data_IF_138909994396
#
_entry.id   IF_138909994396
#
_cell.length_a   1.000
_cell.length_b   1.000
_cell.length_c   1.000
_cell.angle_alpha   90.00
_cell.angle_beta   90.00
_cell.angle_gamma   90.00
#
_symmetry.space_group_name_H-M   'P 1'
#
loop_
_entity.id
_entity.type
_entity.pdbx_description
1 polymer ?
#
# COMPACT_ATOMS: atom_id res chain seq x y z
N UNK A 1 27.50 -39.49 7.18
CA UNK A 1 26.19 -39.91 7.40
C UNK A 1 26.28 -38.83 9.06
N UNK A 2 25.93 -37.00 8.42
CA UNK A 2 25.75 -36.63 9.97
C UNK A 2 24.32 -36.16 10.09
N UNK A 3 23.62 -37.17 10.79
CA UNK A 3 21.75 -37.08 10.43
C UNK A 3 21.58 -36.19 11.95
N UNK A 4 22.98 -36.11 13.29
CA UNK A 4 22.30 -35.96 14.23
C UNK A 4 22.66 -34.14 14.66
N UNK A 5 22.71 -33.17 13.21
CA UNK A 5 23.31 -31.74 13.97
C UNK A 5 21.96 -30.54 13.43
N UNK A 6 21.17 -30.86 13.16
CA UNK A 6 19.69 -30.21 12.69
C UNK A 6 18.93 -30.58 13.35
N UNK A 7 18.45 -31.35 14.31
CA UNK A 7 17.48 -31.11 15.50
C UNK A 7 17.17 -29.83 16.00
N UNK A 8 17.94 -29.46 16.76
CA UNK A 8 18.53 -27.99 16.96
C UNK A 8 17.79 -26.62 16.14
N UNK A 9 18.29 -26.55 14.87
CA UNK A 9 18.04 -25.70 13.77
C UNK A 9 16.40 -25.88 13.37
N UNK A 10 16.10 -27.25 13.28
CA UNK A 10 14.54 -28.03 13.43
C UNK A 10 13.55 -26.90 14.08
N UNK A 11 14.18 -27.18 15.36
CA UNK A 11 13.44 -26.23 16.53
C UNK A 11 13.26 -25.46 16.62
N UNK A 12 14.53 -24.66 16.43
CA UNK A 12 14.28 -22.76 16.16
C UNK A 12 14.15 -22.44 15.12
N UNK A 13 13.76 -23.11 13.99
CA UNK A 13 12.70 -22.66 12.36
C UNK A 13 11.60 -22.70 13.22
N UNK A 14 11.14 -23.87 13.80
CA UNK A 14 9.96 -23.92 13.87
C UNK A 14 9.30 -22.43 14.95
N UNK A 15 10.25 -22.50 16.03
CA UNK A 15 10.02 -21.72 16.48
C UNK A 15 10.14 -20.09 16.16
N UNK A 16 10.86 -19.81 15.36
CA UNK A 16 10.88 -18.73 14.57
C UNK A 16 9.37 -18.60 13.58
N UNK A 17 9.21 -19.37 13.00
CA UNK A 17 8.22 -19.45 11.92
C UNK A 17 7.09 -19.24 12.71
N UNK A 18 6.48 -19.87 14.28
CA UNK A 18 5.65 -19.61 15.49
C UNK A 18 5.69 -17.75 15.53
N UNK A 19 6.89 -17.63 15.99
CA UNK A 19 6.97 -15.92 16.00
C UNK A 19 6.44 -15.17 14.76
N UNK A 20 7.27 -15.48 13.63
CA UNK A 20 6.40 -14.71 12.19
C UNK A 20 5.28 -14.89 12.29
N UNK A 21 4.30 -15.88 12.47
CA UNK A 21 3.27 -15.72 12.08
C UNK A 21 2.14 -14.76 13.11
N UNK A 22 2.95 -14.90 14.74
CA UNK A 22 2.37 -14.26 15.56
C UNK A 22 2.56 -12.95 15.53
N UNK A 23 3.75 -12.37 14.81
CA UNK A 23 4.01 -11.14 15.14
C UNK A 23 3.27 -10.22 14.65
N UNK A 24 2.38 -10.54 13.01
CA UNK A 24 1.44 -9.48 12.48
C UNK A 24 -0.08 -9.21 13.88
N UNK A 25 -0.40 -10.06 14.50
CA UNK A 25 -1.67 -10.00 15.41
C UNK A 25 -1.04 -9.30 16.63
N UNK A 26 0.08 -9.21 17.50
CA UNK A 26 0.44 -8.31 18.50
C UNK A 26 0.96 -7.02 17.63
N UNK A 27 1.09 -6.98 16.36
CA UNK A 27 2.44 -5.90 15.66
C UNK A 27 1.35 -4.68 15.81
N UNK A 28 -0.27 -5.25 15.30
CA UNK A 28 -1.23 -4.16 14.23
C UNK A 28 -1.61 -3.85 15.93
N UNK A 29 -2.14 -4.31 17.04
CA UNK A 29 -2.17 -3.78 18.21
C UNK A 29 -1.46 -2.57 18.48
N UNK A 30 0.01 -3.12 19.05
CA UNK A 30 0.44 -2.02 18.93
C UNK A 30 0.81 -0.70 18.44
N UNK A 31 0.69 -0.80 16.61
CA UNK A 31 1.00 0.41 16.08
C UNK A 31 -0.66 0.85 16.06
N UNK A 32 -1.78 0.08 16.68
CA UNK A 32 -3.11 1.00 16.87
C UNK A 32 -3.25 2.06 17.97
N UNK A 33 -2.12 1.33 19.59
CA UNK A 33 -2.10 2.33 20.71
C UNK A 33 -1.35 3.78 19.69
N UNK A 34 0.06 3.02 19.21
CA UNK A 34 0.94 4.74 18.87
C UNK A 34 -0.09 4.93 17.75
N UNK A 35 -0.62 4.61 17.09
CA UNK A 35 -1.42 5.49 15.84
C UNK A 35 -2.50 6.33 16.48
N UNK A 36 -3.06 5.83 17.59
CA UNK A 36 -3.98 6.73 18.01
C UNK A 36 -2.96 7.95 19.22
N UNK A 37 -2.74 7.63 19.26
CA UNK A 37 -1.11 8.17 20.18
C UNK A 37 -0.70 9.32 19.78
N UNK A 38 -0.29 9.27 18.63
CA UNK A 38 -0.14 10.18 17.29
C UNK A 38 -1.30 10.75 16.71
N UNK A 39 -2.38 10.56 16.72
CA UNK A 39 -3.48 11.25 15.91
C UNK A 39 -4.04 12.00 17.57
N UNK A 40 -3.85 11.59 18.72
CA UNK A 40 -4.13 12.67 20.40
C UNK A 40 -3.03 13.54 20.16
N UNK A 41 -1.91 13.42 20.13
CA UNK A 41 -0.39 14.71 20.34
C UNK A 41 -0.83 15.45 18.79
N UNK A 42 -1.51 15.30 17.57
CA UNK A 42 -1.69 16.24 16.70
C UNK A 42 -2.50 16.75 16.81
N UNK A 43 -4.05 16.20 17.35
CA UNK A 43 -5.06 16.93 17.91
C UNK A 43 -4.91 17.79 19.11
N UNK A 44 -4.10 18.05 19.76
CA UNK A 44 -3.67 18.66 20.78
C UNK A 44 -2.81 19.79 20.14
N UNK A 45 -1.94 19.66 19.20
CA UNK A 45 -1.27 20.35 18.34
C UNK A 45 -1.58 21.24 17.38
N UNK A 46 -2.90 21.05 16.70
CA UNK A 46 -3.63 21.49 15.88
C UNK A 46 -4.72 22.82 16.77
N UNK A 47 -4.90 22.22 18.29
CA UNK A 47 -5.67 23.09 19.25
C UNK A 47 -4.57 24.08 19.85
N UNK A 48 -3.03 23.84 20.04
CA UNK A 48 -2.49 25.43 19.97
C UNK A 48 -1.93 26.00 18.63
N UNK A 49 -2.01 25.11 17.67
CA UNK A 49 -2.38 26.39 16.19
C UNK A 49 -3.55 27.21 16.38
N UNK A 50 -4.83 26.57 16.42
CA UNK A 50 -5.76 27.78 16.54
C UNK A 50 -5.83 29.12 17.25
N UNK A 51 -5.30 29.31 18.35
CA UNK A 51 -4.87 30.25 19.01
C UNK A 51 -3.79 30.73 18.62
N UNK A 52 -2.58 30.65 18.14
CA UNK A 52 -1.27 31.31 17.59
C UNK A 52 -1.58 32.03 16.44
N UNK A 53 -2.73 31.63 15.03
CA UNK A 53 -3.02 32.40 14.35
C UNK A 53 -4.70 33.21 14.56
N UNK A 54 -5.17 32.71 15.54
CA UNK A 54 -5.88 33.63 15.54
C UNK A 54 -6.05 35.14 15.43
N UNK A 55 -5.45 36.04 15.70
CA UNK A 55 -4.90 37.13 15.57
C UNK A 55 -4.61 37.62 13.89
N UNK A 56 -3.99 36.48 13.21
CA UNK A 56 -3.91 36.62 11.81
C UNK A 56 -4.90 36.17 11.03
N UNK A 57 -5.56 35.41 11.17
CA UNK A 57 -7.07 35.03 10.42
C UNK A 57 -7.70 33.96 11.76
N UNK A 58 -8.95 34.38 11.68
CA UNK A 58 -10.09 33.91 12.83
C UNK A 58 -10.79 32.39 11.64
N UNK A 59 -10.48 32.70 10.54
CA UNK A 59 -11.31 31.78 9.59
C UNK A 59 -10.38 30.47 9.71
N UNK A 60 -8.60 30.91 9.45
CA UNK A 60 -7.93 29.48 9.67
C UNK A 60 -7.73 28.68 11.31
N UNK A 61 -7.81 29.90 12.06
CA UNK A 61 -7.94 29.58 13.54
C UNK A 61 -9.19 28.59 13.89
N UNK A 62 -10.46 28.51 13.45
CA UNK A 62 -11.71 27.94 13.39
C UNK A 62 -11.32 26.83 12.15
N UNK A 63 -10.55 26.48 11.66
CA UNK A 63 -10.51 25.37 11.01
C UNK A 63 -9.60 24.55 12.02
N UNK A 64 -8.24 25.01 12.15
CA UNK A 64 -7.87 24.38 13.33
C UNK A 64 -8.29 23.75 14.86
N UNK A 65 -9.25 24.21 15.26
CA UNK A 65 -10.28 24.46 16.39
C UNK A 65 -10.79 22.82 16.19
N UNK A 66 -12.09 23.25 14.66
CA UNK A 66 -12.18 22.20 14.03
C UNK A 66 -11.33 20.39 14.19
N UNK A 67 -10.52 20.80 12.95
CA UNK A 67 -9.54 19.28 12.93
C UNK A 67 -8.84 18.99 14.17
N UNK A 68 -8.66 19.89 15.38
CA UNK A 68 -7.65 19.53 16.79
C UNK A 68 -8.82 18.70 17.35
N UNK A 69 -10.91 19.25 17.54
CA UNK A 69 -11.34 18.33 17.95
C UNK A 69 -11.47 16.82 17.66
N UNK A 70 -11.75 17.07 16.19
CA UNK A 70 -11.89 15.70 15.34
C UNK A 70 -10.82 14.65 15.41
N UNK A 71 -9.74 15.20 15.51
CA UNK A 71 -8.77 14.52 15.53
C UNK A 71 -8.43 13.75 17.15
N UNK A 72 -8.70 14.69 18.23
CA UNK A 72 -9.02 14.09 19.52
C UNK A 72 -9.68 12.71 19.43
N UNK A 73 -11.05 12.84 19.42
CA UNK A 73 -12.18 12.23 19.31
C UNK A 73 -11.61 11.22 18.32
N UNK A 74 -10.97 10.96 16.88
CA UNK A 74 -10.52 10.05 16.40
C UNK A 74 -9.34 9.43 16.83
N UNK A 75 -8.54 9.66 17.73
CA UNK A 75 -7.53 9.75 18.13
C UNK A 75 -7.86 8.48 19.77
N UNK A 76 -8.51 9.04 20.49
CA UNK A 76 -9.23 8.28 21.54
C UNK A 76 -10.05 6.88 20.65
N UNK A 77 -10.96 7.01 19.77
CA UNK A 77 -11.34 6.19 19.16
C UNK A 77 -9.99 5.19 18.58
N UNK A 78 -9.23 5.65 18.03
CA UNK A 78 -8.22 4.38 17.70
C UNK A 78 -7.26 3.73 18.70
N UNK A 79 -6.88 4.57 19.44
CA UNK A 79 -5.89 3.52 21.09
C UNK A 79 -6.40 2.60 21.16
N UNK A 80 -6.14 1.50 20.88
CA UNK A 80 -6.42 -0.21 21.04
C UNK A 80 -7.40 -0.57 20.05
N UNK A 81 -7.70 0.18 19.29
CA UNK A 81 -8.96 -0.48 18.59
C UNK A 81 -7.93 -0.86 17.68
N UNK A 82 -8.15 -2.08 16.85
CA UNK A 82 -7.94 -2.86 16.19
C UNK A 82 -8.29 -2.59 14.70
N UNK A 83 -9.41 -2.51 15.09
CA UNK A 83 -10.98 -2.48 13.77
C UNK A 83 -11.24 -1.26 12.99
N UNK A 84 -10.69 -0.07 14.47
CA UNK A 84 -10.69 1.46 14.30
C UNK A 84 -9.63 1.65 13.45
N UNK A 85 -8.67 0.92 13.41
CA UNK A 85 -7.09 1.13 13.08
C UNK A 85 -7.34 0.55 11.35
N UNK A 86 -7.90 -0.57 11.22
CA UNK A 86 -7.99 -1.60 10.16
C UNK A 86 -9.28 -0.57 9.10
N UNK A 87 -9.84 -0.23 9.74
CA UNK A 87 -10.35 0.68 8.52
C UNK A 87 -9.63 1.68 8.20
N UNK A 88 -9.07 2.43 8.83
CA UNK A 88 -8.70 4.06 8.67
C UNK A 88 -7.31 3.76 7.71
N UNK A 89 -6.42 2.62 8.04
CA UNK A 89 -5.53 2.40 6.93
C UNK A 89 -6.03 1.70 5.96
N UNK A 90 -7.04 1.15 5.69
CA UNK A 90 -7.80 0.38 4.80
C UNK A 90 -8.25 2.02 3.77
N UNK A 91 -8.62 2.64 3.80
CA UNK A 91 -9.18 4.17 3.89
C UNK A 91 -7.83 4.87 3.15
N UNK A 92 -7.08 5.14 3.81
CA UNK A 92 -5.54 5.56 3.48
C UNK A 92 -5.01 4.99 2.41
N UNK A 93 -4.85 3.93 2.71
CA UNK A 93 -4.10 3.23 1.48
C UNK A 93 -5.07 2.70 0.09
N UNK A 94 -6.11 3.02 0.44
CA UNK A 94 -7.18 2.63 -0.56
C UNK A 94 -7.27 4.27 -1.64
N UNK A 95 -6.96 5.30 -0.78
CA UNK A 95 -6.83 6.85 -1.37
C UNK A 95 -5.72 6.91 -1.38
N UNK A 96 -4.65 6.47 -1.13
CA UNK A 96 -3.16 6.70 -1.70
C UNK A 96 -2.54 5.87 -2.97
N UNK A 97 -3.50 4.42 -3.01
CA UNK A 97 -2.90 4.18 -3.75
C UNK A 97 -3.80 4.11 -5.60
N UNK A 98 -4.87 5.17 -4.97
CA UNK A 98 -5.99 5.51 -5.66
C UNK A 98 -5.28 6.83 -6.58
N UNK A 99 -4.63 7.28 -5.90
CA UNK A 99 -3.62 8.74 -6.43
C UNK A 99 -2.55 8.45 -7.12
N UNK A 100 -1.81 7.27 -6.37
CA UNK A 100 -0.06 6.89 -6.89
C UNK A 100 -0.27 6.33 -8.43
N UNK A 101 -1.28 5.32 -8.40
CA UNK A 101 -1.97 4.40 -9.47
C UNK A 101 -2.35 5.51 -10.88
N UNK A 102 -3.50 6.58 -10.65
CA UNK A 102 -3.64 7.61 -10.95
C UNK A 102 -2.27 8.34 -11.76
N UNK A 103 -1.74 8.89 -11.05
CA UNK A 103 -0.74 9.61 -10.77
C UNK A 103 0.48 8.87 -12.28
N UNK A 104 0.41 7.42 -11.44
CA UNK A 104 1.39 6.75 -12.64
C UNK A 104 0.97 6.71 -14.04
N UNK A 105 -0.13 6.31 -14.18
CA UNK A 105 -1.18 6.08 -15.29
C UNK A 105 -1.19 7.38 -16.12
N UNK A 106 -1.48 8.67 -15.64
CA UNK A 106 -1.14 9.74 -16.41
C UNK A 106 0.29 9.84 -16.66
N UNK A 107 1.09 9.78 -16.06
CA UNK A 107 2.64 10.02 -16.76
C UNK A 107 2.59 9.13 -18.07
N UNK A 108 2.52 7.89 -17.61
CA UNK A 108 2.66 6.96 -18.55
C UNK A 108 2.20 7.42 -19.95
N UNK A 109 0.62 7.59 -19.81
CA UNK A 109 -0.35 8.10 -20.91
C UNK A 109 0.45 9.22 -21.63
N UNK A 110 0.54 9.96 -21.03
CA UNK A 110 1.71 11.43 -21.41
C UNK A 110 2.63 11.06 -22.45
N UNK A 111 3.33 9.79 -21.86
CA UNK A 111 5.04 9.15 -22.83
C UNK A 111 4.47 8.23 -23.90
N UNK A 112 3.14 7.83 -23.55
CA UNK A 112 2.44 6.78 -24.88
C UNK A 112 1.54 7.64 -25.79
N UNK A 113 1.61 8.99 -25.75
CA UNK A 113 1.19 10.04 -26.71
C UNK A 113 2.14 10.34 -27.65
N UNK A 114 3.62 10.50 -27.02
CA UNK A 114 4.40 10.44 -28.35
C UNK A 114 4.47 9.10 -29.01
N UNK A 115 4.39 9.58 -30.67
CA UNK A 115 4.31 8.12 -31.57
C UNK A 115 5.43 7.18 -31.86
N UNK A 116 6.90 8.34 -31.14
CA UNK A 116 8.12 7.41 -30.88
C UNK A 116 8.05 6.54 -30.07
N UNK A 117 7.41 6.29 -28.74
CA UNK A 117 7.32 5.81 -27.99
C UNK A 117 6.67 4.40 -27.99
N UNK A 118 5.21 4.88 -28.24
CA UNK A 118 4.37 3.84 -29.00
C UNK A 118 5.34 3.26 -30.07
N UNK A 119 5.78 3.46 -30.80
CA UNK A 119 7.00 2.30 -32.19
C UNK A 119 7.48 1.87 -31.62
N UNK A 120 8.61 2.26 -30.97
CA UNK A 120 9.58 0.96 -30.04
C UNK A 120 8.85 0.38 -29.29
N UNK A 121 8.32 0.58 -28.32
CA UNK A 121 7.31 -0.26 -27.55
C UNK A 121 6.40 -1.52 -28.02
N UNK A 122 5.93 -1.14 -28.95
CA UNK A 122 5.02 -2.53 -30.19
C UNK A 122 5.91 -2.49 -30.65
N UNK A 123 7.06 -2.35 -31.51
CA UNK A 123 8.36 -3.25 -32.06
C UNK A 123 9.45 -4.04 -31.23
N UNK A 124 9.47 -3.56 -29.66
CA UNK A 124 10.19 -4.66 -28.83
C UNK A 124 9.32 -5.45 -28.70
N UNK A 125 7.65 -4.90 -28.80
CA UNK A 125 7.08 -6.03 -28.71
C UNK A 125 6.72 -7.53 -29.71
N UNK A 126 6.43 -6.91 -30.94
CA UNK A 126 6.83 -7.99 -32.07
C UNK A 126 7.85 -8.56 -31.87
N UNK A 127 9.01 -8.34 -31.88
CA UNK A 127 10.57 -9.00 -31.60
C UNK A 127 10.28 -10.10 -30.92
N UNK A 128 9.99 -9.79 -29.73
CA UNK A 128 9.90 -10.95 -28.40
C UNK A 128 8.89 -11.95 -29.17
N UNK A 129 7.37 -11.31 -29.55
CA UNK A 129 6.42 -12.47 -30.05
C UNK A 129 6.99 -13.30 -30.84
N UNK A 130 7.35 -12.69 -32.58
CA UNK A 130 8.40 -13.51 -33.28
C UNK A 130 9.38 -14.32 -32.54
N UNK A 131 10.00 -14.01 -31.90
CA UNK A 131 11.22 -15.44 -31.01
C UNK A 131 10.39 -16.20 -30.71
N UNK A 132 9.20 -16.18 -29.81
CA UNK A 132 8.46 -16.68 -29.17
C UNK A 132 7.69 -17.38 -30.08
N UNK A 133 7.16 -17.31 -31.30
CA UNK A 133 6.28 -18.05 -32.78
C UNK A 133 7.52 -19.16 -32.90
N UNK A 134 9.17 -18.86 -33.32
CA UNK A 134 9.59 -20.00 -34.14
C UNK A 134 10.57 -20.67 -32.97
N UNK A 135 10.53 -20.53 -31.25
CA UNK A 135 11.25 -21.31 -30.64
C UNK A 135 9.91 -22.30 -30.39
N UNK A 136 8.66 -21.98 -30.80
CA UNK A 136 7.55 -22.25 -29.88
C UNK A 136 6.28 -22.73 -30.77
N UNK A 137 7.00 -23.33 -32.07
CA UNK A 137 5.52 -23.30 -33.51
C UNK A 137 4.60 -23.92 -32.62
N UNK A 138 3.08 -23.00 -33.17
CA UNK A 138 1.65 -23.76 -33.02
C UNK A 138 1.99 -24.32 -33.85
N UNK A 139 1.44 -25.93 -33.97
CA UNK A 139 1.46 -26.83 -34.98
C UNK A 139 -0.47 -26.33 -35.63
N UNK A 140 -0.73 -26.36 -36.69
CA UNK A 140 -1.52 -25.94 -37.40
C UNK A 140 -2.11 -26.98 -37.55
N UNK A 141 -3.72 -26.76 -36.52
CA UNK A 141 -4.53 -28.06 -36.84
C UNK A 141 -5.14 -28.28 -38.16
N UNK A 142 -4.87 -29.39 -38.99
CA UNK A 142 -5.58 -29.92 -40.18
C UNK A 142 -6.87 -29.01 -40.31
N UNK A 143 -7.53 -28.30 -40.93
CA UNK A 143 -8.83 -28.70 -41.25
C UNK A 143 -9.15 -29.53 -42.51
N UNK A 144 -8.59 -30.40 -42.21
CA UNK A 144 -9.46 -31.40 -43.44
C UNK A 144 -10.97 -31.31 -43.35
N UNK A 145 -11.70 -30.94 -44.53
CA UNK A 145 -13.01 -31.05 -44.60
C UNK A 145 -14.00 -32.39 -44.53
N UNK A 146 -14.59 -32.37 -43.23
CA UNK A 146 -14.79 -33.50 -42.65
C UNK A 146 -16.01 -33.92 -43.65
N UNK A 147 -15.99 -34.91 -44.17
CA UNK A 147 -17.07 -35.31 -45.69
C UNK A 147 -18.17 -36.22 -45.28
#
# INVERSE_FOLDING_TARGET
>A
MAVGKNVLLGILAIILGLIVIAFPLISVFTFSVLAGMGVLILGIWFLVQAFSVWESSKGISIVYLILGIIAIIAGIGLVGNILALSFLASFILYLAGFFLLGIMYLILGFYAWDPFYLALLIGIWLIISGVFEIINPKKEVSTDPVE
#
